data_IF_772178420170
#
_entry.id   IF_772178420170
#
_cell.length_a   1.000
_cell.length_b   1.000
_cell.length_c   1.000
_cell.angle_alpha   90.00
_cell.angle_beta   90.00
_cell.angle_gamma   90.00
#
_symmetry.space_group_name_H-M   'P 1'
#
loop_
_entity.id
_entity.type
_entity.pdbx_description
1 polymer ?
#
# COMPACT_ATOMS: atom_id res chain seq x y z
N UNK A 1 -9.44 8.14 12.20
CA UNK A 1 -8.58 7.11 12.65
C UNK A 1 -8.16 6.46 11.80
N UNK A 2 -6.90 6.60 11.05
CA UNK A 2 -6.00 5.33 10.60
C UNK A 2 -6.16 4.02 11.20
N UNK A 3 -6.01 3.23 10.00
CA UNK A 3 -6.60 1.09 10.36
C UNK A 3 -5.02 1.31 11.18
N UNK A 4 -4.33 0.79 10.71
CA UNK A 4 -2.69 0.50 11.05
C UNK A 4 -1.79 1.43 11.17
N UNK A 5 -0.60 1.77 12.22
CA UNK A 5 0.17 2.62 12.10
C UNK A 5 1.53 1.66 12.05
N UNK A 6 2.45 1.28 11.31
CA UNK A 6 3.91 1.32 11.16
C UNK A 6 4.67 2.09 11.15
N UNK A 7 5.57 2.64 12.71
CA UNK A 7 6.56 3.38 13.15
C UNK A 7 7.65 2.78 13.92
N UNK A 8 8.59 3.41 13.73
CA UNK A 8 9.86 2.87 14.76
C UNK A 8 11.18 1.90 13.77
N UNK A 9 11.98 1.90 14.38
CA UNK A 9 13.16 0.79 13.62
C UNK A 9 12.66 -0.72 14.05
N UNK A 10 12.65 -1.91 12.88
CA UNK A 10 11.90 -3.35 13.14
C UNK A 10 12.33 -3.52 11.76
N UNK A 11 11.69 -5.04 11.57
CA UNK A 11 11.53 -5.54 10.52
C UNK A 11 10.15 -5.90 11.16
N UNK A 12 9.45 -5.66 10.01
CA UNK A 12 7.61 -5.76 10.18
C UNK A 12 7.64 -6.46 9.04
N UNK A 13 6.06 -7.47 9.32
CA UNK A 13 5.25 -8.23 8.18
C UNK A 13 3.98 -7.89 8.03
N UNK A 14 3.42 -7.22 7.51
CA UNK A 14 2.13 -6.74 7.48
C UNK A 14 1.29 -7.83 6.27
N UNK A 15 0.96 -8.84 6.85
CA UNK A 15 0.06 -9.89 5.35
C UNK A 15 -0.80 -10.33 5.68
N UNK A 16 -1.75 -10.60 4.74
CA UNK A 16 -3.15 -11.95 4.88
C UNK A 16 -4.11 -10.75 5.50
N UNK A 17 -4.01 -9.46 5.75
CA UNK A 17 -5.53 -8.92 6.10
C UNK A 17 -6.07 -7.81 4.98
N UNK A 18 -7.06 -7.51 5.37
CA UNK A 18 -8.28 -6.59 4.93
C UNK A 18 -8.49 -5.58 5.96
N UNK A 19 -7.83 -4.41 5.06
CA UNK A 19 -8.25 -3.17 5.57
C UNK A 19 -9.72 -2.26 5.18
N UNK A 20 -10.65 -2.06 5.84
CA UNK A 20 -12.20 -1.76 5.56
C UNK A 20 -12.38 -0.20 6.33
N UNK A 21 -12.69 0.94 5.60
CA UNK A 21 -12.74 1.81 5.90
C UNK A 21 -11.38 2.64 6.46
N UNK A 22 -11.22 3.95 7.02
CA UNK A 22 -10.41 4.48 8.32
C UNK A 22 -10.40 5.92 6.89
N UNK A 23 -9.37 6.87 8.05
CA UNK A 23 -9.13 7.63 7.10
C UNK A 23 -7.63 7.54 6.14
N UNK A 24 -6.51 6.81 6.49
CA UNK A 24 -5.95 5.87 5.82
C UNK A 24 -6.23 4.32 6.36
N UNK A 25 -5.89 3.47 5.65
CA UNK A 25 -5.93 2.50 5.76
C UNK A 25 -4.86 1.74 6.62
N UNK A 26 -3.53 2.12 6.25
CA UNK A 26 -2.26 2.04 7.32
C UNK A 26 -1.26 3.00 6.67
N UNK A 27 -0.61 3.23 7.98
CA UNK A 27 0.50 4.26 7.62
C UNK A 27 1.63 3.58 8.22
N UNK A 28 2.61 4.15 6.81
CA UNK A 28 3.89 3.66 7.33
C UNK A 28 4.99 5.06 7.69
N UNK A 29 5.65 4.81 8.82
CA UNK A 29 6.17 6.20 8.98
C UNK A 29 7.52 5.98 9.57
N UNK A 30 8.40 6.84 10.02
CA UNK A 30 9.91 6.82 10.22
C UNK A 30 10.54 5.75 10.96
N UNK A 31 11.59 5.01 10.05
CA UNK A 31 11.97 3.97 10.72
C UNK A 31 11.09 2.68 10.11
N UNK A 32 10.44 2.63 9.38
CA UNK A 32 9.35 1.57 9.16
C UNK A 32 9.99 0.75 7.25
N UNK A 33 11.33 1.14 6.82
CA UNK A 33 11.73 0.88 5.87
C UNK A 33 12.05 -0.78 5.78
N UNK A 34 12.22 -1.48 6.57
CA UNK A 34 12.15 -2.75 6.97
C UNK A 34 10.71 -3.77 6.94
N UNK A 35 9.90 -3.01 6.91
CA UNK A 35 8.44 -3.65 6.33
C UNK A 35 8.28 -3.82 5.15
N UNK A 36 7.95 -5.69 4.58
CA UNK A 36 7.07 -5.96 3.93
C UNK A 36 5.51 -6.14 4.22
N UNK A 37 4.74 -5.32 2.99
CA UNK A 37 3.34 -5.22 2.94
C UNK A 37 2.76 -6.53 2.09
N UNK A 38 2.26 -7.48 2.19
CA UNK A 38 1.67 -8.24 0.76
C UNK A 38 0.67 -8.93 1.28
N UNK A 39 0.05 -9.13 -0.10
CA UNK A 39 -1.57 -10.29 0.04
C UNK A 39 -2.25 -9.54 0.94
N UNK A 40 -1.87 -8.24 1.36
CA UNK A 40 -3.58 -7.77 1.89
C UNK A 40 -4.56 -6.78 0.50
N UNK A 41 -5.74 -6.75 0.87
CA UNK A 41 -6.96 -5.71 0.90
C UNK A 41 -7.38 -4.51 1.28
N UNK A 42 -6.76 -3.73 0.61
CA UNK A 42 -7.01 -2.25 1.07
C UNK A 42 -8.34 -1.94 0.30
N UNK A 43 -9.28 -1.28 1.01
CA UNK A 43 -10.37 -0.76 0.68
C UNK A 43 -11.31 -0.13 1.55
N UNK A 44 -12.30 1.08 1.29
CA UNK A 44 -13.06 1.89 1.85
C UNK A 44 -12.49 2.83 2.68
N UNK A 45 -11.18 3.47 2.27
CA UNK A 45 -10.68 4.48 2.62
C UNK A 45 -11.12 5.74 2.45
N UNK A 46 -11.49 6.94 3.36
CA UNK A 46 -12.06 7.95 2.97
C UNK A 46 -11.37 9.40 2.42
N UNK A 47 -9.58 8.97 2.95
CA UNK A 47 -8.65 10.02 2.47
C UNK A 47 -7.59 9.09 1.53
N UNK A 48 -7.20 8.50 2.13
CA UNK A 48 -6.13 7.37 1.23
C UNK A 48 -5.68 6.05 1.72
N UNK A 49 -5.64 4.99 1.21
CA UNK A 49 -5.52 3.54 1.27
C UNK A 49 -3.88 3.70 1.69
N UNK A 50 -3.31 3.94 1.75
CA UNK A 50 -1.77 3.98 1.96
C UNK A 50 -1.08 5.06 2.42
N UNK A 51 -0.64 5.34 3.19
CA UNK A 51 0.17 6.87 3.85
C UNK A 51 1.37 5.96 3.92
N UNK A 52 2.33 6.59 3.50
CA UNK A 52 3.82 6.15 3.49
C UNK A 52 5.05 7.69 3.64
N UNK A 53 5.38 7.55 5.24
CA UNK A 53 6.65 9.68 5.27
C UNK A 53 7.78 8.76 5.72
N UNK A 54 8.63 9.27 5.05
CA UNK A 54 10.02 9.21 5.48
C UNK A 54 10.58 7.80 5.50
N UNK A 55 9.90 6.51 4.72
CA UNK A 55 10.66 5.02 5.36
C UNK A 55 10.06 4.68 3.92
N UNK A 56 10.78 3.82 3.31
CA UNK A 56 10.85 2.94 1.83
C UNK A 56 10.19 1.24 2.20
N UNK A 57 9.02 0.96 2.51
CA UNK A 57 8.49 -0.31 2.77
C UNK A 57 8.12 -1.39 1.80
N UNK A 58 8.68 -2.39 0.82
CA UNK A 58 8.09 -2.82 0.06
C UNK A 58 6.75 -3.51 0.34
N UNK A 59 5.81 -2.60 -0.32
CA UNK A 59 4.15 -3.13 -0.42
C UNK A 59 4.13 -3.75 -1.69
N UNK A 60 4.12 -4.97 -1.97
CA UNK A 60 4.17 -6.16 -2.92
C UNK A 60 2.57 -6.40 -2.94
N UNK A 61 1.78 -7.34 -4.08
CA UNK A 61 1.22 -8.51 -4.00
C UNK A 61 -0.20 -8.04 -3.17
N UNK A 62 -0.42 -7.16 -3.55
CA UNK A 62 -2.12 -6.75 -2.35
C UNK A 62 -2.88 -6.21 -3.57
N UNK A 63 -3.71 -6.03 -2.94
CA UNK A 63 -5.35 -5.31 -3.70
C UNK A 63 -5.29 -3.80 -3.44
N UNK A 64 -4.81 -2.92 -3.98
CA UNK A 64 -5.27 -1.46 -3.64
C UNK A 64 -6.05 -0.63 -4.25
N UNK A 65 -7.42 -0.48 -3.52
CA UNK A 65 -8.66 0.15 -4.28
C UNK A 65 -8.21 1.61 -3.51
N UNK A 66 -8.21 2.70 -4.64
CA UNK A 66 -8.87 3.90 -4.02
C UNK A 66 -9.82 4.54 -3.49
N UNK A 67 -11.31 4.07 -3.65
CA UNK A 67 -12.30 4.26 -2.87
C UNK A 67 -12.51 5.67 -3.06
N UNK A 68 -12.03 6.22 -2.32
CA UNK A 68 -11.95 7.89 -1.42
C UNK A 68 -10.74 8.62 -1.47
N UNK A 69 -10.83 9.52 -2.29
CA UNK A 69 -9.31 10.43 -1.87
C UNK A 69 -7.92 9.52 -3.13
N UNK A 70 -7.39 9.51 -2.60
CA UNK A 70 -5.80 8.86 -3.47
C UNK A 70 -5.67 7.37 -2.87
N UNK A 71 -4.83 6.52 -3.53
CA UNK A 71 -4.73 5.41 -3.66
C UNK A 71 -3.51 5.03 -2.65
N UNK A 72 -2.44 6.31 -3.02
CA UNK A 72 -1.13 6.28 -1.76
C UNK A 72 -0.79 7.66 -1.82
N UNK A 73 -0.61 7.85 -0.67
CA UNK A 73 0.34 9.25 -0.52
C UNK A 73 1.62 9.38 -0.22
N UNK A 74 2.65 9.61 -0.44
CA UNK A 74 4.25 9.65 -0.27
C UNK A 74 4.78 10.79 0.05
N UNK A 75 5.20 11.12 1.56
CA UNK A 75 5.37 11.82 1.74
C UNK A 75 6.67 11.75 2.90
N UNK A 76 7.15 13.09 2.79
CA UNK A 76 8.62 13.08 3.96
C UNK A 76 9.75 12.86 3.32
N UNK A 77 10.28 13.56 2.15
CA UNK A 77 11.09 13.31 1.30
C UNK A 77 11.82 14.85 1.25
N UNK A 78 12.30 16.07 1.85
CA UNK A 78 12.54 17.10 1.35
C UNK A 78 13.99 17.27 0.36
N UNK A 79 14.12 16.26 0.59
CA UNK A 79 15.90 16.56 -0.05
C UNK A 79 16.08 15.09 -0.87
N UNK A 80 17.11 15.64 -1.52
CA UNK A 80 18.05 14.52 -2.31
C UNK A 80 18.79 13.67 -1.24
N UNK A 81 19.21 12.63 -2.10
CA UNK A 81 18.74 11.82 -3.36
C UNK A 81 17.42 11.45 -2.99
N UNK A 82 16.80 10.78 -4.63
CA UNK A 82 15.74 10.14 -4.56
C UNK A 82 15.59 8.77 -3.67
N UNK A 83 14.38 8.39 -3.55
CA UNK A 83 14.26 7.14 -2.54
C UNK A 83 12.79 6.43 -3.51
N UNK A 84 12.45 5.27 -3.61
CA UNK A 84 11.69 4.41 -4.16
C UNK A 84 11.29 3.78 -3.52
N UNK A 85 9.27 3.30 -3.71
CA UNK A 85 9.08 2.74 -2.74
C UNK A 85 8.83 1.75 -4.04
N UNK A 86 9.12 0.61 -3.74
CA UNK A 86 8.57 -1.20 -4.29
C UNK A 86 7.49 -1.17 -4.30
N UNK A 87 6.13 -0.95 -4.57
CA UNK A 87 4.91 -0.95 -4.96
C UNK A 87 4.87 -1.75 -6.23
N UNK A 88 5.40 -2.85 -6.62
CA UNK A 88 5.74 -3.82 -7.57
C UNK A 88 4.18 -4.69 -7.57
N UNK A 89 3.56 -5.62 -8.57
CA UNK A 89 2.73 -6.46 -8.41
C UNK A 89 1.71 -6.55 -7.69
N UNK A 90 1.15 -5.21 -7.58
CA UNK A 90 -0.23 -4.74 -6.71
C UNK A 90 -1.75 -4.52 -7.72
N UNK A 91 -2.09 -5.34 -7.63
CA UNK A 91 -3.53 -4.95 -8.39
C UNK A 91 -4.40 -3.73 -7.58
N UNK A 92 -4.70 -3.13 -8.98
CA UNK A 92 -5.11 -1.36 -8.63
C UNK A 92 -6.55 -1.24 -8.74
N UNK A 93 -7.35 -2.44 -9.00
CA UNK A 93 -8.81 -2.28 -9.70
C UNK A 93 -9.29 -1.51 -11.33
N UNK A 94 -7.75 -1.23 -11.54
CA UNK A 94 -8.07 -0.86 -12.75
C UNK A 94 -6.86 -1.44 -13.55
N UNK A 95 -6.56 -1.63 -14.97
CA UNK A 95 -5.53 -2.06 -15.70
C UNK A 95 -4.91 -0.39 -16.74
N UNK A 96 -5.80 0.23 -16.01
CA UNK A 96 -4.68 1.48 -16.95
C UNK A 96 -3.85 2.24 -15.85
N UNK A 97 -2.73 2.27 -16.86
CA UNK A 97 -1.24 2.98 -15.92
C UNK A 97 -1.52 4.56 -15.54
N UNK A 98 -2.62 5.29 -16.11
CA UNK A 98 -2.74 6.78 -16.35
C UNK A 98 -3.44 6.75 -15.19
N UNK A 99 -4.17 6.03 -15.02
CA UNK A 99 -5.29 5.75 -13.79
C UNK A 99 -4.49 5.75 -12.46
N UNK A 100 -3.89 4.80 -12.47
CA UNK A 100 -2.84 4.31 -11.42
C UNK A 100 -1.85 5.20 -10.84
N UNK A 101 -1.12 6.08 -11.80
CA UNK A 101 -0.48 7.43 -11.43
C UNK A 101 -1.16 8.21 -11.06
N UNK A 102 -2.14 9.08 -11.38
CA UNK A 102 -3.38 10.18 -11.15
C UNK A 102 -3.79 9.30 -9.74
N UNK A 103 -3.73 8.46 -9.26
CA UNK A 103 -4.11 8.19 -8.04
C UNK A 103 -2.74 8.15 -6.93
N UNK A 104 -2.00 8.02 -7.16
CA UNK A 104 -0.58 8.38 -6.03
C UNK A 104 -0.22 9.69 -6.27
N UNK A 105 0.05 10.41 -5.03
CA UNK A 105 1.09 11.21 -4.70
C UNK A 105 2.22 11.00 -4.56
N UNK A 106 3.00 11.87 -5.44
CA UNK A 106 4.78 11.15 -5.58
C UNK A 106 5.49 12.43 -5.64
N UNK A 107 6.88 12.48 -5.72
CA UNK A 107 8.06 13.37 -6.09
C UNK A 107 7.78 13.38 -8.07
N UNK A 108 6.80 13.12 -8.88
CA UNK A 108 6.47 12.94 -10.54
C UNK A 108 5.30 14.39 -10.16
N UNK A 109 4.79 14.77 -8.61
CA UNK A 109 3.46 15.78 -8.57
C UNK A 109 4.03 17.40 -8.24
N UNK A 110 3.67 18.17 -8.87
CA UNK A 110 3.92 19.59 -8.71
C UNK A 110 3.20 19.32 -7.17
N UNK A 111 3.95 19.57 -6.15
CA UNK A 111 4.14 19.73 -4.86
C UNK A 111 5.07 20.99 -3.87
N UNK A 112 4.40 21.43 -2.95
CA UNK A 112 5.05 21.86 -2.28
C UNK A 112 5.37 22.22 -0.70
N UNK A 113 6.38 21.63 -0.26
CA UNK A 113 7.93 21.42 -1.18
C UNK A 113 7.92 20.74 -1.99
N UNK A 114 9.32 20.33 -2.52
CA UNK A 114 9.03 19.31 -3.42
C UNK A 114 9.54 18.05 -2.78
N UNK A 115 8.87 16.98 -3.17
CA UNK A 115 9.30 15.46 -2.63
C UNK A 115 10.30 15.01 -3.50
N UNK A 116 11.29 14.33 -2.66
CA UNK A 116 12.44 13.63 -3.88
C UNK A 116 11.90 11.55 -3.49
N UNK A 117 10.39 11.21 -3.23
CA UNK A 117 9.89 10.06 -2.94
C UNK A 117 9.46 9.71 -4.14
N UNK A 118 9.35 8.75 -4.66
CA UNK A 118 8.80 8.05 -6.23
C UNK A 118 8.25 6.51 -5.85
N UNK A 119 6.79 6.06 -6.24
CA UNK A 119 6.14 4.87 -6.18
C UNK A 119 6.77 4.37 -7.32
N UNK A 120 7.33 3.13 -7.01
CA UNK A 120 7.44 2.05 -8.28
C UNK A 120 6.68 1.23 -8.52
N UNK A 121 5.79 1.87 -9.11
CA UNK A 121 3.98 0.59 -9.34
C UNK A 121 3.98 -0.49 -10.47
N UNK A 122 5.22 -0.03 -11.81
CA UNK A 122 5.11 -1.06 -12.42
C UNK A 122 6.06 -1.78 -12.43
N UNK A 123 6.47 -3.23 -12.89
CA UNK A 123 4.96 -3.89 -13.41
C UNK A 123 3.80 -4.08 -12.49
N UNK A 124 2.43 -3.74 -12.51
CA UNK A 124 1.31 -3.91 -11.61
C UNK A 124 0.38 -5.69 -12.27
N UNK A 125 -0.13 -5.88 -11.26
CA UNK A 125 -1.03 -7.10 -11.78
C UNK A 125 -2.12 -6.69 -12.32
N UNK A 126 -2.32 -7.87 -13.26
CA UNK A 126 -3.95 -7.21 -14.30
C UNK A 126 -5.16 -7.72 -13.49
N UNK A 127 -5.11 -8.45 -12.56
CA UNK A 127 -5.86 -9.67 -11.93
C UNK A 127 -5.86 -9.22 -10.36
N UNK A 128 -6.70 -9.42 -9.48
CA UNK A 128 -6.56 -9.07 -8.02
C UNK A 128 -5.82 -10.18 -6.90
N UNK A 129 -5.34 -10.19 -6.04
CA UNK A 129 -4.44 -11.07 -5.69
C UNK A 129 -5.72 -12.39 -5.07
N UNK A 130 -5.19 -13.63 -5.19
CA UNK A 130 -5.76 -14.65 -4.62
C UNK A 130 -5.99 -14.78 -3.60
N UNK A 131 -7.13 -14.35 -2.85
CA UNK A 131 -6.78 -14.36 -1.50
C UNK A 131 -7.81 -15.88 -1.43
N UNK A 132 -7.01 -16.54 -0.45
CA UNK A 132 -7.31 -18.03 -0.21
C UNK A 132 -8.64 -17.66 0.65
N UNK A 133 -9.52 -17.92 0.04
CA UNK A 133 -10.65 -18.23 0.87
C UNK A 133 -10.57 -19.57 1.66
N UNK A 134 -9.70 -19.51 2.90
CA UNK A 134 -9.89 -20.89 3.49
C UNK A 134 -11.66 -21.11 4.04
N UNK A 135 -12.23 -21.52 3.00
CA UNK A 135 -13.85 -21.89 3.56
C UNK A 135 -13.30 -23.08 4.65
N UNK A 136 -13.81 -22.47 6.07
CA UNK A 136 -14.24 -23.54 6.97
C UNK A 136 -14.75 -24.93 6.71
N UNK A 137 -15.43 -25.06 5.65
CA UNK A 137 -15.55 -26.11 4.97
C UNK A 137 -14.62 -27.34 4.77
N UNK A 138 -13.12 -26.83 4.31
CA UNK A 138 -11.94 -27.82 4.62
C UNK A 138 -11.71 -28.47 5.87
N UNK A 139 -11.86 -27.76 6.91
CA UNK A 139 -11.45 -27.88 8.05
C UNK A 139 -12.73 -29.17 8.78
N UNK A 140 -13.67 -29.21 8.11
CA UNK A 140 -14.61 -30.29 9.02
C UNK A 140 -14.14 -31.55 8.10
N UNK A 141 -13.54 -32.00 7.43
CA UNK A 141 -12.86 -33.24 7.08
C UNK A 141 -11.79 -33.68 7.54
N UNK A 142 -11.14 -33.01 8.87
CA UNK A 142 -9.78 -33.64 9.43
C UNK A 142 -10.14 -33.95 10.80
N UNK A 143 -11.35 -34.26 10.78
CA UNK A 143 -11.77 -34.58 12.43
C UNK A 143 -12.87 -35.68 11.98
N UNK A 144 -12.24 -36.79 11.96
CA UNK A 144 -13.44 -37.94 11.96
C UNK A 144 -12.53 -38.86 13.05
#
# INVERSE_FOLDING_TARGET
>A
GDGLIVYGPGSYTVADNVFDGGTANIYFGLGASNAICERNVFRGSRDTAVDIVSCTPRIIRNDIFKDRGRAVILGGYPQLPDRFVDMTGNYWGTANPDSISAWIVDGHDIVSPQIHGFVNFQPFSSAPVPTERTSLGGVKALFR
#
